data_IF_332423857490
#
_entry.id   IF_332423857490
#
_cell.length_a   1.000
_cell.length_b   1.000
_cell.length_c   1.000
_cell.angle_alpha   90.00
_cell.angle_beta   90.00
_cell.angle_gamma   90.00
#
_symmetry.space_group_name_H-M   'P 1'
#
loop_
_entity.id
_entity.type
_entity.pdbx_description
1 polymer ?
#
# COMPACT_ATOMS: atom_id res chain seq x y z
N UNK A 1 -2.74 -23.37 10.21
CA UNK A 1 -1.96 -23.87 9.50
C UNK A 1 -2.29 -24.74 8.45
N UNK A 2 -2.69 -24.14 7.14
CA UNK A 2 -3.31 -25.22 6.05
C UNK A 2 -2.81 -25.50 5.09
N UNK A 3 -1.10 -27.20 5.55
CA UNK A 3 -0.56 -27.56 5.07
C UNK A 3 -0.17 -28.27 3.67
N UNK A 4 -1.32 -28.34 2.82
CA UNK A 4 -2.09 -29.11 2.03
C UNK A 4 -2.30 -28.25 0.95
N UNK A 5 -2.52 -26.88 0.99
CA UNK A 5 -3.02 -26.06 -0.15
C UNK A 5 -1.84 -25.27 -0.27
N UNK A 6 -2.16 -24.34 -2.07
CA UNK A 6 -0.86 -24.33 -2.85
C UNK A 6 -1.58 -22.69 -2.24
N UNK A 7 -0.69 -21.68 -1.81
CA UNK A 7 -0.71 -20.07 -1.48
C UNK A 7 -0.49 -19.94 -2.96
N UNK A 8 -1.89 -19.07 -3.47
CA UNK A 8 -1.79 -18.11 -4.10
C UNK A 8 -1.75 -16.46 -3.73
N UNK A 9 -0.71 -15.79 -4.08
CA UNK A 9 -0.38 -14.05 -3.92
C UNK A 9 -0.86 -13.51 -4.98
N UNK A 10 -1.48 -12.41 -5.04
CA UNK A 10 -1.65 -11.05 -5.40
C UNK A 10 -0.73 -10.37 -5.98
N UNK A 11 -0.01 -9.59 -7.04
CA UNK A 11 0.61 -8.88 -7.30
C UNK A 11 0.13 -7.68 -7.80
N UNK A 12 0.88 -6.50 -7.43
CA UNK A 12 0.44 -5.03 -7.56
C UNK A 12 1.31 -4.43 -7.96
N UNK A 13 1.18 -3.56 -9.25
CA UNK A 13 2.29 -2.18 -8.77
C UNK A 13 3.05 -1.81 -7.93
N UNK A 14 4.24 -1.73 -8.22
CA UNK A 14 5.03 -1.54 -6.49
C UNK A 14 4.64 0.12 -6.61
N UNK A 15 4.35 0.84 -7.68
CA UNK A 15 4.53 2.71 -7.57
C UNK A 15 3.45 2.58 -8.25
N UNK A 16 3.29 4.28 -8.27
CA UNK A 16 2.19 4.54 -9.26
C UNK A 16 2.71 4.75 -10.56
N UNK A 17 1.82 4.62 -11.21
CA UNK A 17 2.25 4.92 -12.98
C UNK A 17 2.98 3.64 -13.40
N UNK A 18 3.12 2.59 -13.04
CA UNK A 18 3.60 1.44 -13.28
C UNK A 18 1.88 0.66 -13.67
N UNK A 19 1.84 0.13 -15.16
CA UNK A 19 0.95 -0.80 -14.97
C UNK A 19 1.50 -2.46 -15.09
N UNK A 20 0.90 -2.77 -14.33
CA UNK A 20 1.35 -4.64 -14.42
C UNK A 20 0.39 -4.84 -12.79
N UNK A 21 0.12 -6.02 -13.23
CA UNK A 21 -0.37 -7.12 -12.61
C UNK A 21 0.40 -8.53 -12.46
N UNK A 22 0.44 -9.22 -11.66
CA UNK A 22 0.93 -10.66 -11.33
C UNK A 22 -0.06 -11.64 -10.32
N UNK A 23 0.42 -12.87 -10.08
CA UNK A 23 -0.13 -13.68 -9.47
C UNK A 23 0.96 -14.72 -9.51
N UNK A 24 1.57 -15.12 -8.25
CA UNK A 24 2.64 -16.12 -7.78
C UNK A 24 1.41 -16.91 -7.16
N UNK A 25 1.67 -18.37 -7.29
CA UNK A 25 1.60 -19.53 -6.22
C UNK A 25 3.08 -20.09 -5.83
N UNK A 26 2.71 -20.72 -4.49
CA UNK A 26 3.66 -21.29 -3.99
C UNK A 26 2.88 -22.45 -3.51
N UNK A 27 3.02 -24.14 -3.82
CA UNK A 27 2.83 -24.84 -4.10
C UNK A 27 3.59 -25.83 -2.93
N UNK A 28 2.61 -26.84 -2.11
CA UNK A 28 2.81 -27.17 -0.66
C UNK A 28 4.72 -28.21 -1.35
N UNK A 29 4.31 -28.73 -2.30
CA UNK A 29 5.78 -29.81 -3.43
C UNK A 29 6.78 -29.00 -3.18
N UNK A 30 6.97 -27.60 -2.30
CA UNK A 30 8.01 -26.22 -2.75
C UNK A 30 8.17 -26.05 -4.69
N UNK A 31 7.12 -26.31 -5.08
CA UNK A 31 6.85 -25.76 -6.33
C UNK A 31 6.47 -24.07 -6.54
N UNK A 32 7.17 -23.27 -7.64
CA UNK A 32 6.83 -21.70 -7.48
C UNK A 32 6.22 -21.32 -8.89
N UNK A 33 5.59 -20.98 -9.43
CA UNK A 33 4.64 -20.65 -10.60
C UNK A 33 4.51 -18.76 -10.07
N UNK A 34 5.30 -18.12 -11.06
CA UNK A 34 4.53 -16.63 -11.46
C UNK A 34 4.61 -16.02 -13.01
N UNK A 35 3.25 -15.43 -12.85
CA UNK A 35 2.38 -15.10 -14.02
C UNK A 35 2.57 -13.79 -13.88
N UNK A 36 2.83 -13.00 -14.53
CA UNK A 36 2.94 -11.42 -14.78
C UNK A 36 2.43 -10.99 -16.24
N UNK A 37 1.71 -9.90 -16.11
CA UNK A 37 1.31 -9.05 -17.23
C UNK A 37 2.11 -7.88 -16.88
N UNK A 38 3.05 -7.05 -17.66
CA UNK A 38 4.08 -5.76 -17.72
C UNK A 38 4.13 -5.69 -18.71
N UNK A 39 4.71 -4.18 -18.77
CA UNK A 39 5.39 -3.74 -19.92
C UNK A 39 6.81 -4.52 -20.87
N UNK A 40 7.28 -4.35 -21.62
CA UNK A 40 9.24 -4.51 -21.62
C UNK A 40 9.94 -4.40 -20.76
N UNK A 41 10.81 -4.79 -19.99
CA UNK A 41 11.78 -4.33 -19.71
C UNK A 41 12.55 -3.35 -19.43
N UNK A 42 12.85 -2.73 -20.64
CA UNK A 42 13.37 -1.46 -21.33
C UNK A 42 12.59 -0.13 -20.45
N UNK A 43 11.26 -0.14 -20.57
CA UNK A 43 9.98 0.51 -20.38
C UNK A 43 10.93 1.48 -18.83
N UNK A 44 11.56 0.91 -17.93
CA UNK A 44 11.96 1.21 -16.52
C UNK A 44 13.37 1.00 -16.18
N UNK A 45 14.13 1.20 -17.73
CA UNK A 45 15.21 1.41 -17.64
C UNK A 45 15.77 2.76 -19.02
N UNK A 46 17.06 3.72 -18.74
CA UNK A 46 17.03 4.06 -19.37
C UNK A 46 17.72 4.15 -20.83
N UNK A 47 17.81 5.00 -21.92
CA UNK A 47 18.01 4.83 -23.30
C UNK A 47 19.66 3.44 -23.28
N UNK A 48 19.39 2.63 -24.13
CA UNK A 48 20.05 1.92 -24.32
C UNK A 48 20.94 0.81 -23.03
N UNK A 49 20.03 0.99 -22.32
CA UNK A 49 20.39 -0.38 -21.44
C UNK A 49 19.42 -1.76 -21.48
N UNK A 50 19.66 -2.90 -21.13
CA UNK A 50 19.10 -3.66 -21.31
C UNK A 50 19.02 -4.22 -20.08
N UNK A 51 17.67 -4.88 -19.82
CA UNK A 51 17.09 -5.59 -18.19
C UNK A 51 15.97 -7.20 -18.95
N UNK A 52 16.03 -7.24 -17.65
CA UNK A 52 14.98 -8.47 -17.15
C UNK A 52 14.39 -8.17 -16.17
N UNK A 53 12.93 -9.06 -16.21
CA UNK A 53 12.45 -9.30 -14.94
C UNK A 53 13.09 -10.62 -14.30
N UNK A 54 12.95 -10.23 -12.89
CA UNK A 54 13.55 -11.31 -12.09
C UNK A 54 12.29 -11.14 -10.98
N UNK A 55 12.14 -12.06 -10.57
CA UNK A 55 11.52 -12.68 -9.15
C UNK A 55 11.79 -12.94 -8.26
N UNK A 56 11.76 -12.39 -7.17
CA UNK A 56 12.49 -12.68 -5.65
C UNK A 56 11.22 -13.30 -4.62
N UNK A 57 11.81 -14.35 -3.85
CA UNK A 57 10.87 -14.44 -2.61
C UNK A 57 11.79 -13.91 -1.77
N UNK A 58 11.05 -12.90 -0.99
CA UNK A 58 11.41 -12.12 0.34
C UNK A 58 11.27 -12.09 1.78
N UNK A 59 11.95 -11.70 2.56
CA UNK A 59 11.26 -12.53 4.18
C UNK A 59 9.94 -11.51 4.35
N UNK A 60 9.60 -11.04 5.35
CA UNK A 60 8.38 -10.44 5.87
C UNK A 60 8.51 -9.13 6.36
N UNK A 61 10.18 -9.31 6.59
CA UNK A 61 10.71 -7.97 6.23
C UNK A 61 10.74 -7.07 5.07
N UNK A 62 11.04 -7.89 4.15
CA UNK A 62 11.54 -7.29 3.02
C UNK A 62 13.18 -6.80 2.52
N UNK A 63 13.98 -7.35 3.55
CA UNK A 63 15.22 -7.49 4.12
C UNK A 63 16.68 -8.44 3.22
N UNK A 64 15.67 -9.44 3.46
CA UNK A 64 16.29 -10.75 2.48
C UNK A 64 15.63 -11.09 1.61
N UNK A 65 16.23 -11.52 0.08
CA UNK A 65 15.37 -11.72 -0.81
C UNK A 65 16.44 -13.40 -1.01
N UNK A 66 15.46 -13.80 -1.56
CA UNK A 66 16.12 -15.32 -2.50
C UNK A 66 15.61 -15.37 -4.08
N UNK A 67 16.06 -15.45 -5.07
CA UNK A 67 16.23 -15.18 -6.46
C UNK A 67 15.56 -16.72 -6.81
N UNK A 68 13.86 -16.71 -6.65
CA UNK A 68 13.12 -17.03 -7.57
C UNK A 68 13.53 -17.62 -8.71
N UNK A 69 13.65 -16.40 -9.52
CA UNK A 69 13.65 -16.76 -10.95
C UNK A 69 13.75 -15.78 -12.05
N UNK A 70 14.04 -15.79 -13.00
CA UNK A 70 14.28 -14.79 -14.30
C UNK A 70 12.72 -14.76 -15.12
N UNK A 71 12.14 -13.99 -15.20
CA UNK A 71 10.45 -14.25 -16.29
C UNK A 71 10.88 -14.46 -17.64
N UNK A 72 10.48 -15.39 -18.50
CA UNK A 72 10.62 -15.02 -18.84
C UNK A 72 9.18 -14.99 -20.21
N UNK A 73 9.69 -13.78 -21.44
CA UNK A 73 8.22 -13.46 -21.93
C UNK A 73 7.58 -14.95 -22.51
N UNK A 74 6.21 -15.06 -22.37
CA UNK A 74 5.35 -16.11 -23.13
C UNK A 74 4.18 -14.98 -24.26
N UNK A 75 4.71 -13.85 -24.50
CA UNK A 75 4.01 -13.00 -25.56
C UNK A 75 2.93 -11.89 -24.51
N UNK A 76 2.70 -10.94 -25.62
CA UNK A 76 1.69 -10.06 -25.33
C UNK A 76 1.78 -9.26 -24.35
N UNK A 77 3.21 -9.26 -23.74
CA UNK A 77 3.25 -8.39 -22.06
C UNK A 77 3.16 -9.39 -21.25
N UNK A 78 2.90 -10.56 -21.43
CA UNK A 78 3.10 -11.87 -20.19
C UNK A 78 4.47 -12.17 -20.06
N UNK A 79 4.47 -12.77 -18.49
CA UNK A 79 6.35 -12.96 -18.56
C UNK A 79 5.52 -14.23 -17.30
N UNK A 80 6.76 -15.20 -17.57
CA UNK A 80 6.34 -16.26 -16.25
C UNK A 80 7.68 -16.89 -15.61
N UNK A 81 7.72 -17.20 -14.64
CA UNK A 81 8.68 -17.89 -14.11
C UNK A 81 8.39 -19.09 -13.47
N UNK A 82 9.06 -20.10 -13.53
CA UNK A 82 8.66 -21.75 -12.76
C UNK A 82 10.44 -22.48 -12.46
N UNK A 83 10.15 -22.37 -10.88
CA UNK A 83 11.06 -22.92 -10.20
C UNK A 83 10.82 -24.04 -9.11
N UNK A 84 11.06 -25.19 -9.00
CA UNK A 84 11.20 -26.56 -8.10
C UNK A 84 12.16 -25.93 -6.80
N UNK A 85 11.52 -25.56 -5.54
CA UNK A 85 12.92 -25.63 -4.24
C UNK A 85 13.29 -26.84 -4.07
N UNK A 86 14.33 -26.96 -3.22
CA UNK A 86 15.00 -28.06 -2.95
C UNK A 86 14.62 -27.91 -1.27
N UNK A 87 14.48 -26.60 -0.76
CA UNK A 87 14.17 -25.68 0.34
C UNK A 87 12.78 -25.69 0.62
N UNK A 88 12.04 -25.77 1.76
CA UNK A 88 11.00 -25.72 1.92
C UNK A 88 10.37 -23.95 1.89
N UNK A 89 9.30 -23.81 1.00
CA UNK A 89 9.29 -22.25 0.47
C UNK A 89 7.75 -21.48 1.64
N UNK A 90 7.42 -22.41 2.63
CA UNK A 90 6.47 -22.35 2.79
C UNK A 90 6.23 -21.31 3.26
N UNK A 91 7.46 -20.43 4.42
CA UNK A 91 7.80 -19.06 4.84
C UNK A 91 7.53 -18.22 4.42
N UNK A 92 8.07 -18.22 2.91
CA UNK A 92 7.14 -17.08 2.00
C UNK A 92 6.11 -16.18 1.86
N UNK A 93 5.66 -15.23 2.44
CA UNK A 93 5.00 -14.75 2.43
C UNK A 93 4.69 -13.80 1.33
N UNK A 94 5.58 -13.47 0.46
CA UNK A 94 6.05 -12.14 0.16
C UNK A 94 6.70 -12.14 -1.40
N UNK A 95 6.54 -11.81 -2.31
CA UNK A 95 7.33 -11.52 -3.71
C UNK A 95 7.22 -10.64 -4.29
N UNK A 96 8.09 -10.05 -4.92
CA UNK A 96 8.65 -9.02 -5.53
C UNK A 96 9.33 -8.97 -7.01
N UNK A 97 8.79 -8.60 -8.03
CA UNK A 97 9.15 -8.34 -9.19
C UNK A 97 10.11 -7.17 -9.50
N UNK A 98 11.36 -7.37 -9.51
CA UNK A 98 12.03 -6.05 -10.06
C UNK A 98 12.52 -6.49 -11.28
N UNK A 99 13.11 -5.34 -11.94
CA UNK A 99 14.16 -5.48 -12.96
C UNK A 99 15.51 -5.35 -12.81
N UNK A 100 15.66 -6.10 -13.39
CA UNK A 100 17.42 -6.51 -12.77
C UNK A 100 18.43 -6.57 -14.50
N UNK A 101 19.66 -6.19 -13.99
CA UNK A 101 20.47 -6.16 -15.38
C UNK A 101 21.10 -8.08 -15.39
N UNK A 102 21.18 -8.76 -16.30
CA UNK A 102 21.37 -10.13 -16.30
C UNK A 102 22.63 -10.45 -15.75
N UNK A 103 23.75 -9.65 -16.01
CA UNK A 103 25.11 -9.63 -15.49
C UNK A 103 25.02 -9.21 -13.97
N UNK A 104 24.24 -9.06 -13.35
CA UNK A 104 24.07 -8.20 -11.74
C UNK A 104 22.80 -9.05 -10.74
N UNK A 105 22.44 -10.19 -11.44
CA UNK A 105 21.55 -11.14 -10.90
C UNK A 105 22.28 -11.93 -9.35
N UNK A 106 21.34 -11.14 -7.91
CA UNK A 106 21.87 -11.99 -7.02
C UNK A 106 21.12 -12.46 -6.06
N UNK A 107 20.97 -12.15 -4.95
CA UNK A 107 20.34 -13.29 -4.00
C UNK A 107 19.15 -12.34 -3.84
N UNK A 108 19.28 -11.09 -3.52
CA UNK A 108 17.93 -10.08 -3.30
C UNK A 108 18.17 -8.83 -4.77
N UNK A 109 16.85 -8.26 -4.76
CA UNK A 109 16.84 -6.81 -5.86
C UNK A 109 17.77 -6.29 -5.71
N UNK A 110 18.29 -6.15 -6.87
CA UNK A 110 19.44 -4.72 -7.13
C UNK A 110 18.69 -3.71 -7.61
N UNK A 111 17.79 -4.44 -8.48
CA UNK A 111 17.20 -3.15 -9.43
C UNK A 111 15.70 -2.86 -8.55
N UNK A 112 14.93 -1.55 -9.61
CA UNK A 112 13.70 -1.07 -9.19
C UNK A 112 12.62 -2.39 -9.36
N UNK A 113 11.73 -2.19 -8.05
CA UNK A 113 10.64 -3.06 -7.90
C UNK A 113 9.58 -2.86 -8.58
N UNK A 114 9.08 -3.59 -9.70
CA UNK A 114 8.06 -3.21 -10.44
C UNK A 114 6.81 -4.10 -9.95
N UNK A 115 6.47 -4.94 -9.25
CA UNK A 115 6.15 -5.60 -8.60
C UNK A 115 5.78 -6.01 -7.13
N UNK A 116 4.89 -5.72 -6.09
CA UNK A 116 4.60 -6.46 -5.09
C UNK A 116 3.34 -7.07 -4.55
N UNK A 117 3.98 -8.06 -3.52
CA UNK A 117 2.14 -8.77 -3.29
C UNK A 117 1.68 -7.66 -2.57
N UNK A 118 0.09 -7.74 -3.19
CA UNK A 118 -0.75 -6.79 -2.62
C UNK A 118 -1.13 -7.20 -1.03
N UNK A 119 -0.79 -5.86 0.00
CA UNK A 119 -0.78 -5.97 1.32
C UNK A 119 -2.30 -5.94 1.52
N UNK A 120 -2.99 -6.89 2.25
CA UNK A 120 -4.31 -6.87 2.80
C UNK A 120 -4.19 -5.63 3.61
N UNK A 121 -5.00 -4.50 2.65
CA UNK A 121 -5.17 -3.01 4.02
C UNK A 121 -5.70 -3.14 5.22
N UNK A 122 -5.29 -3.41 6.37
CA UNK A 122 -5.50 -3.24 7.22
C UNK A 122 -6.77 -2.40 7.61
N UNK A 123 -7.58 -2.75 8.45
CA UNK A 123 -8.74 -1.85 8.90
C UNK A 123 -8.95 -0.58 9.09
N UNK A 124 -7.79 0.14 9.05
CA UNK A 124 -7.33 1.66 8.92
C UNK A 124 -6.71 2.09 8.02
N UNK A 125 -7.32 1.85 6.61
CA UNK A 125 -7.09 3.15 5.21
C UNK A 125 -8.10 4.18 5.02
N UNK A 126 -9.19 3.77 5.72
CA UNK A 126 -10.71 4.15 5.48
C UNK A 126 -10.80 6.08 6.13
N UNK A 127 -9.77 6.23 6.51
CA UNK A 127 -9.63 7.68 6.70
C UNK A 127 -8.91 8.81 6.06
N UNK A 128 -9.37 8.80 4.52
CA UNK A 128 -8.99 10.49 3.49
C UNK A 128 -10.37 10.48 3.60
N UNK A 129 -10.59 11.93 3.65
CA UNK A 129 -9.59 12.68 3.14
C UNK A 129 -9.13 14.05 4.22
N UNK A 130 -8.12 14.85 3.14
CA UNK A 130 -8.11 16.35 2.86
C UNK A 130 -6.90 16.92 2.16
N UNK A 131 -7.35 17.59 1.18
CA UNK A 131 -6.21 18.34 0.47
C UNK A 131 -5.37 19.28 1.08
N UNK A 132 -4.45 19.15 0.59
CA UNK A 132 -3.43 20.55 1.03
C UNK A 132 -3.07 21.44 -0.35
N UNK A 133 -3.92 21.91 -1.41
CA UNK A 133 -3.56 22.31 -2.69
C UNK A 133 -4.37 23.91 -2.47
N UNK A 134 -3.22 24.65 -2.26
CA UNK A 134 -3.35 26.48 -2.62
C UNK A 134 -2.70 27.19 -1.67
N UNK A 135 -0.82 27.49 -2.13
CA UNK A 135 -0.70 28.69 -1.80
C UNK A 135 -1.68 30.04 -1.36
N UNK A 136 -1.12 30.49 -0.40
CA UNK A 136 -1.33 31.91 -0.42
C UNK A 136 -0.06 32.45 0.69
N UNK A 137 1.04 32.85 -0.43
CA UNK A 137 1.95 34.27 0.03
C UNK A 137 1.23 35.44 -0.37
N UNK A 138 1.20 35.98 0.72
CA UNK A 138 1.32 37.90 0.98
C UNK A 138 1.42 37.63 2.38
N UNK A 139 2.51 38.09 2.58
CA UNK A 139 3.65 39.42 2.17
C UNK A 139 2.79 40.61 2.44
N UNK A 140 3.31 41.14 3.96
CA UNK A 140 3.63 42.42 4.44
C UNK A 140 2.86 43.39 5.42
N UNK A 141 3.29 43.42 6.43
CA UNK A 141 3.89 44.27 7.51
C UNK A 141 2.79 44.67 8.69
N UNK A 142 3.14 43.87 9.50
CA UNK A 142 2.48 44.23 10.91
C UNK A 142 3.45 45.26 11.56
N UNK A 143 3.88 46.68 11.34
CA UNK A 143 4.09 47.51 11.82
C UNK A 143 3.19 48.06 13.21
N UNK A 144 4.24 48.17 14.65
CA UNK A 144 4.01 49.32 15.47
C UNK A 144 2.30 49.81 16.08
N UNK A 145 2.23 49.44 16.79
CA UNK A 145 1.78 51.01 17.94
C UNK A 145 0.74 50.29 19.56
N UNK A 146 1.70 50.95 20.53
CA UNK A 146 0.82 50.99 21.47
C UNK A 146 0.18 49.20 22.34
N UNK A 147 -0.07 49.76 23.59
CA UNK A 147 0.87 50.53 24.79
C UNK A 147 -0.31 50.30 25.98
N UNK A 148 0.10 49.70 27.27
CA UNK A 148 0.07 49.68 28.42
C UNK A 148 -1.72 49.81 28.86
N UNK A 149 -2.18 48.57 30.06
CA UNK A 149 -2.49 48.56 31.20
C UNK A 149 -2.83 47.16 31.52
N UNK A 150 -1.75 46.31 32.44
CA UNK A 150 -2.78 45.71 33.21
C UNK A 150 -3.43 46.03 34.73
N UNK A 151 -4.15 46.07 35.30
CA UNK A 151 -4.27 43.97 36.32
C UNK A 151 -5.56 43.25 36.06
N UNK A 152 -6.21 42.52 37.20
CA UNK A 152 -5.22 42.04 38.12
C UNK A 152 -5.86 40.31 37.82
N UNK A 153 -5.40 39.48 38.68
CA UNK A 153 -5.55 37.88 38.79
C UNK A 153 -6.57 37.62 39.68
N UNK A 154 -7.76 37.15 39.15
CA UNK A 154 -8.29 35.79 39.61
C UNK A 154 -8.54 34.23 39.59
N UNK A 155 -8.08 33.22 39.62
CA UNK A 155 -8.31 32.18 39.91
C UNK A 155 -10.18 31.69 40.00
N UNK A 156 -10.56 30.82 39.87
CA UNK A 156 -11.91 30.04 40.73
C UNK A 156 -12.91 30.75 39.75
N UNK A 157 -13.69 29.93 39.00
CA UNK A 157 -15.32 29.19 39.13
C UNK A 157 -15.45 28.45 37.97
N UNK A 158 -15.72 27.50 38.73
CA UNK A 158 -16.44 25.80 37.82
C UNK A 158 -17.54 26.56 37.72
N UNK A 159 -18.59 25.43 37.75
CA UNK A 159 -19.32 24.92 36.37
C UNK A 159 -20.38 24.75 36.16
N UNK A 160 -21.31 25.68 36.26
CA UNK A 160 -22.97 25.55 35.62
C UNK A 160 -23.40 26.28 34.18
N UNK A 161 -24.86 25.61 33.30
CA UNK A 161 -25.34 24.34 34.02
C UNK A 161 -26.23 24.59 32.54
N UNK A 162 -27.16 24.14 32.06
CA UNK A 162 -28.37 23.15 31.82
C UNK A 162 -28.95 22.74 30.82
N UNK A 163 -28.81 23.43 29.60
CA UNK A 163 -30.03 24.32 28.74
C UNK A 163 -30.00 23.48 27.38
N UNK A 164 -30.17 21.86 26.52
CA UNK A 164 -29.94 21.56 26.32
C UNK A 164 -30.46 19.99 25.90
N UNK A 165 -31.24 19.14 27.45
CA UNK A 165 -31.36 18.38 27.42
C UNK A 165 -33.18 18.35 28.04
N UNK A 166 -34.06 19.48 27.14
CA UNK A 166 -35.78 19.25 27.69
C UNK A 166 -36.25 19.86 26.89
N UNK A 167 -36.20 19.92 25.19
CA UNK A 167 -37.19 20.04 24.10
C UNK A 167 -37.05 18.88 23.49
N UNK A 168 -38.75 18.52 23.18
CA UNK A 168 -39.10 17.67 21.65
C UNK A 168 -39.04 16.10 21.96
N UNK A 169 -39.38 15.81 23.21
CA UNK A 169 -40.13 14.73 23.04
C UNK A 169 -41.28 15.07 23.68
N UNK A 170 -42.41 15.23 22.54
CA UNK A 170 -43.82 14.97 22.90
C UNK A 170 -44.74 15.81 21.65
N UNK A 171 -45.19 14.98 20.13
CA UNK A 171 -47.07 15.36 20.02
C UNK A 171 -46.81 14.03 19.13
N UNK A 172 -47.48 12.37 19.29
CA UNK A 172 -49.42 12.28 19.43
C UNK A 172 -49.23 12.08 17.87
N UNK A 173 -49.56 10.74 18.26
CA UNK A 173 -50.15 10.21 17.38
C UNK A 173 -51.65 8.68 17.31
N UNK A 174 -52.37 9.25 17.72
CA UNK A 174 -53.54 8.24 17.49
C UNK A 174 -55.24 9.11 17.37
N UNK A 175 -56.03 8.03 16.29
CA UNK A 175 -56.49 7.38 16.39
C UNK A 175 -57.12 6.42 15.24
N UNK A 176 -56.76 5.06 15.18
CA UNK A 176 -57.95 4.12 14.31
C UNK A 176 -59.45 4.72 13.68
N UNK A 177 -59.44 4.04 12.42
CA UNK A 177 -60.70 3.33 13.00
C UNK A 177 -60.61 2.10 12.38
N UNK A 178 -61.55 0.53 12.91
CA UNK A 178 -62.16 -0.28 13.08
C UNK A 178 -62.75 -0.40 11.20
N UNK A 179 -62.35 -2.15 10.67
CA UNK A 179 -63.34 -3.03 10.74
C UNK A 179 -62.90 -4.43 10.78
#
# INVERSE_FOLDING_TARGET
YNQGQARQLILQAAQQGIIGNGVATISPDNSFLLIANLPAPQTFLGQGQTGMYASYLVDDKGKTGFLAGVLRSVGNGVYRAHFHSQVPLHHYSRVVVSVENPAQLGQAPNGPIILKVKEPMGMMTFLTPMKNTATTVWGKISGLINGRKKPAINPEAAPISPELLQSLNQMDVDPEPKK
#
